data_IF_855868479424
#
_entry.id   IF_855868479424
#
_cell.length_a   1.000
_cell.length_b   1.000
_cell.length_c   1.000
_cell.angle_alpha   90.00
_cell.angle_beta   90.00
_cell.angle_gamma   90.00
#
_symmetry.space_group_name_H-M   'P 1'
#
loop_
_entity.id
_entity.type
_entity.pdbx_description
1 polymer ?
#
# COMPACT_ATOMS: atom_id res chain seq x y z
N UNK A 1 10.72 35.62 -37.22
CA UNK A 1 10.47 34.59 -37.22
C UNK A 1 10.34 34.05 -35.54
N UNK A 2 9.11 33.85 -35.56
CA UNK A 2 8.27 33.89 -34.01
C UNK A 2 8.52 32.44 -33.77
N UNK A 3 8.77 31.96 -32.13
CA UNK A 3 9.15 31.04 -31.72
C UNK A 3 7.70 30.32 -31.17
N UNK A 4 6.79 29.58 -31.45
CA UNK A 4 5.54 29.19 -31.39
C UNK A 4 5.89 28.04 -30.48
N UNK A 5 5.71 28.83 -28.65
CA UNK A 5 5.82 27.60 -27.85
C UNK A 5 5.18 26.49 -28.30
N UNK A 6 5.77 25.31 -28.04
CA UNK A 6 4.92 23.90 -28.23
C UNK A 6 3.75 23.73 -27.60
N UNK A 7 2.89 23.06 -28.11
CA UNK A 7 1.82 22.50 -27.03
C UNK A 7 1.76 21.99 -26.03
N UNK A 8 1.44 22.49 -25.07
CA UNK A 8 1.38 21.88 -23.72
C UNK A 8 0.90 20.22 -23.44
N UNK A 9 1.84 19.47 -23.49
CA UNK A 9 1.73 18.10 -22.70
C UNK A 9 0.56 18.04 -21.84
N UNK A 10 -1.04 17.01 -22.93
CA UNK A 10 -1.81 17.20 -21.37
C UNK A 10 -1.67 15.97 -20.58
N UNK A 11 -0.77 16.46 -19.27
CA UNK A 11 -1.22 15.31 -18.42
C UNK A 11 -1.77 14.97 -17.88
N UNK A 12 -2.33 13.13 -18.36
CA UNK A 12 -3.40 12.80 -17.99
C UNK A 12 -3.20 12.01 -16.77
N UNK A 13 -3.96 12.06 -15.30
CA UNK A 13 -3.72 11.94 -14.13
C UNK A 13 -5.27 11.61 -14.23
N UNK A 14 -4.89 9.30 -13.90
CA UNK A 14 -6.30 8.53 -13.40
C UNK A 14 -5.40 8.44 -12.37
N UNK A 15 -6.84 8.63 -11.42
CA UNK A 15 -6.77 8.03 -10.21
C UNK A 15 -7.71 6.82 -10.10
N UNK A 16 -6.63 5.58 -9.38
CA UNK A 16 -7.71 4.17 -9.06
C UNK A 16 -8.11 4.09 -7.72
N UNK A 17 -9.21 4.36 -7.26
CA UNK A 17 -9.57 3.92 -5.66
C UNK A 17 -9.35 2.81 -5.04
N UNK A 18 -8.83 2.46 -4.12
CA UNK A 18 -8.40 1.05 -3.18
C UNK A 18 -9.40 0.96 -2.27
N UNK A 19 -10.24 0.28 -2.40
CA UNK A 19 -11.32 -0.58 -2.12
C UNK A 19 -10.88 -1.32 -1.05
N UNK A 20 -9.40 -2.31 -0.43
CA UNK A 20 -9.07 -3.03 0.45
C UNK A 20 -7.58 -2.91 0.38
N UNK A 21 -6.84 -3.37 1.69
CA UNK A 21 -5.82 -3.63 1.47
C UNK A 21 -5.42 -5.35 1.40
N UNK A 22 -4.52 -5.49 0.25
CA UNK A 22 -4.09 -6.94 0.40
C UNK A 22 -2.88 -7.52 1.02
N UNK A 23 -2.66 -8.46 1.44
CA UNK A 23 -1.39 -9.34 2.22
C UNK A 23 -0.59 -9.36 0.55
N UNK A 24 0.47 -8.27 1.02
CA UNK A 24 1.88 -8.76 -0.51
C UNK A 24 2.19 -9.91 -0.89
N UNK A 25 1.87 -11.06 0.01
CA UNK A 25 2.91 -12.48 -0.28
C UNK A 25 1.34 -13.56 -1.10
N UNK A 26 0.45 -13.26 0.09
CA UNK A 26 -1.07 -14.81 -0.64
C UNK A 26 -1.44 -13.70 -1.46
N UNK A 27 -1.68 -12.21 -1.40
CA UNK A 27 -2.95 -11.43 -1.94
C UNK A 27 -4.27 -11.99 -0.98
N UNK A 28 -4.45 -12.37 0.12
CA UNK A 28 -5.67 -12.20 0.82
C UNK A 28 -5.79 -11.03 1.12
N UNK A 29 -7.01 -10.67 1.38
CA UNK A 29 -7.63 -9.29 1.79
C UNK A 29 -7.50 -9.62 3.12
N UNK A 30 -7.01 -8.50 3.84
CA UNK A 30 -6.60 -8.13 5.11
C UNK A 30 -7.18 -6.99 5.57
N UNK A 31 -8.13 -5.90 4.92
CA UNK A 31 -8.95 -4.98 5.49
C UNK A 31 -10.63 -5.44 4.95
N UNK A 32 -11.42 -4.78 5.20
CA UNK A 32 -13.18 -4.75 4.63
C UNK A 32 -13.04 -3.63 3.74
N UNK A 33 -14.11 -3.07 2.80
CA UNK A 33 -14.67 -2.01 2.30
C UNK A 33 -13.72 -0.43 2.94
N UNK A 34 -13.58 -0.43 4.33
CA UNK A 34 -13.55 1.07 4.88
C UNK A 34 -12.42 1.15 5.57
N UNK A 35 -11.05 0.33 5.15
CA UNK A 35 -10.03 0.02 5.32
C UNK A 35 -9.84 -0.25 6.92
N UNK A 36 -10.88 -1.17 7.78
CA UNK A 36 -10.70 -1.96 8.81
C UNK A 36 -9.89 -3.16 9.14
N UNK A 37 -8.82 -3.43 9.72
CA UNK A 37 -8.03 -4.61 9.50
C UNK A 37 -9.17 -5.76 10.13
N UNK A 38 -9.14 -6.80 9.38
CA UNK A 38 -9.63 -8.11 9.11
C UNK A 38 -9.22 -9.07 10.39
N UNK A 39 -7.53 -8.89 10.64
CA UNK A 39 -6.63 -9.50 11.31
C UNK A 39 -5.52 -8.84 12.14
N UNK A 40 -4.84 -9.76 12.00
CA UNK A 40 -3.56 -9.28 12.53
C UNK A 40 -2.56 -8.98 11.71
N UNK A 41 -1.63 -7.64 11.03
CA UNK A 41 -1.01 -7.69 10.22
C UNK A 41 0.12 -6.54 10.40
N UNK A 42 1.65 -7.02 10.05
CA UNK A 42 2.92 -6.48 10.11
C UNK A 42 2.86 -5.41 8.89
N UNK A 43 2.72 -3.79 8.99
CA UNK A 43 3.25 -3.26 7.77
C UNK A 43 4.94 -2.83 7.66
N UNK A 44 5.73 -3.09 6.60
CA UNK A 44 6.87 -2.65 6.40
C UNK A 44 6.59 -1.84 5.19
N UNK A 45 8.22 -1.28 5.17
CA UNK A 45 7.60 -0.12 3.67
C UNK A 45 7.89 -0.45 2.76
N UNK A 46 8.29 -1.80 2.56
CA UNK A 46 7.83 -2.47 0.89
C UNK A 46 6.77 -3.28 1.18
N UNK A 47 6.13 -3.70 2.34
CA UNK A 47 5.03 -4.67 1.88
C UNK A 47 5.09 -4.69 3.12
N UNK A 48 3.31 -5.38 3.08
CA UNK A 48 2.51 -5.77 4.04
C UNK A 48 2.13 -7.23 4.65
N UNK A 49 2.07 -7.75 5.49
CA UNK A 49 1.80 -8.76 6.25
C UNK A 49 0.87 -9.03 6.79
N UNK A 50 0.14 -10.61 5.71
CA UNK A 50 -0.94 -11.15 7.16
C UNK A 50 -0.71 -11.58 7.79
N UNK A 51 -1.01 -11.96 9.48
CA UNK A 51 -0.98 -12.77 10.42
C UNK A 51 -0.74 -14.33 9.77
N UNK A 52 -0.99 -14.81 8.55
CA UNK A 52 -0.18 -16.25 8.84
C UNK A 52 1.20 -16.53 8.22
N UNK A 53 1.45 -15.31 6.68
CA UNK A 53 2.29 -14.70 6.59
C UNK A 53 3.66 -14.07 7.14
N UNK A 54 3.19 -13.52 8.39
CA UNK A 54 4.10 -13.25 9.43
C UNK A 54 4.41 -13.96 10.32
N UNK A 55 3.64 -15.20 10.74
CA UNK A 55 4.64 -16.58 11.17
C UNK A 55 5.31 -17.57 10.42
N UNK A 56 4.53 -17.42 9.03
CA UNK A 56 5.35 -18.34 8.35
C UNK A 56 7.04 -17.77 8.04
N UNK A 57 7.08 -16.29 7.83
CA UNK A 57 8.30 -15.49 7.40
C UNK A 57 8.86 -14.88 8.95
N UNK A 58 8.58 -15.17 9.24
CA UNK A 58 8.97 -14.57 10.90
C UNK A 58 10.26 -14.93 11.13
N UNK A 59 10.98 -16.19 10.69
CA UNK A 59 12.70 -16.38 10.63
C UNK A 59 13.23 -15.63 9.80
N UNK A 60 12.46 -14.92 8.75
CA UNK A 60 13.17 -14.24 8.03
C UNK A 60 12.72 -12.14 8.09
N UNK A 61 13.00 -12.48 9.54
CA UNK A 61 13.13 -10.97 10.23
C UNK A 61 14.40 -10.63 10.42
N UNK A 62 15.52 -10.37 8.96
CA UNK A 62 16.76 -9.83 9.10
C UNK A 62 16.80 -8.84 9.73
N UNK A 63 18.07 -7.74 9.89
CA UNK A 63 18.52 -6.85 10.49
C UNK A 63 17.54 -5.89 9.80
N UNK A 64 17.98 -5.63 8.28
CA UNK A 64 17.28 -4.83 7.01
C UNK A 64 15.48 -4.44 7.05
N UNK A 65 14.57 -6.45 7.54
CA UNK A 65 13.44 -5.92 7.84
C UNK A 65 13.00 -5.52 9.48
N UNK A 66 13.56 -5.23 10.10
CA UNK A 66 13.44 -4.50 11.45
C UNK A 66 13.36 -3.41 11.06
N UNK A 67 14.59 -2.82 10.04
CA UNK A 67 14.91 -1.14 9.98
C UNK A 67 13.60 -0.88 8.95
N UNK A 68 13.04 -1.64 8.38
CA UNK A 68 11.57 -1.35 7.44
C UNK A 68 10.47 -1.34 8.00
N UNK A 69 10.07 -1.56 9.15
CA UNK A 69 8.81 -1.74 10.31
C UNK A 69 8.21 -0.69 10.16
N UNK A 70 7.27 -0.53 9.79
CA UNK A 70 6.51 0.89 10.13
C UNK A 70 5.29 1.18 11.25
N UNK A 71 4.76 -0.37 11.42
CA UNK A 71 3.59 -0.32 12.37
C UNK A 71 2.82 -1.54 12.03
N UNK A 72 2.15 -1.80 13.15
CA UNK A 72 1.78 -3.46 13.50
C UNK A 72 -0.09 -3.16 13.95
N UNK A 73 -1.02 -3.81 12.97
CA UNK A 73 -2.76 -3.89 12.78
C UNK A 73 -3.11 -4.88 13.63
N UNK A 74 -4.15 -4.45 14.22
CA UNK A 74 -4.56 -5.52 15.37
C UNK A 74 -6.11 -5.64 14.46
N UNK A 75 -6.84 -6.91 14.78
CA UNK A 75 -8.02 -7.16 14.22
C UNK A 75 -9.21 -5.87 14.53
N UNK A 76 -9.83 -5.18 13.62
CA UNK A 76 -10.74 -4.10 13.84
C UNK A 76 -9.92 -2.75 14.22
N UNK A 77 -8.88 -2.83 13.75
CA UNK A 77 -7.71 -1.25 13.40
C UNK A 77 -8.24 -0.53 12.79
N UNK A 78 -8.60 1.08 12.36
CA UNK A 78 -8.80 1.61 11.29
C UNK A 78 -7.89 2.45 10.32
N UNK A 79 -7.22 1.89 9.29
CA UNK A 79 -5.90 2.03 8.17
C UNK A 79 -6.50 2.97 7.15
N UNK A 80 -7.73 3.30 7.41
CA UNK A 80 -8.19 4.53 6.04
C UNK A 80 -7.24 5.67 6.19
N UNK A 81 -6.92 6.34 7.49
CA UNK A 81 -6.14 7.60 7.56
C UNK A 81 -4.34 7.07 6.94
N UNK A 82 -3.99 5.90 6.90
CA UNK A 82 -2.99 5.07 6.18
C UNK A 82 -2.63 5.73 4.75
N UNK A 83 -1.14 5.03 4.42
CA UNK A 83 -0.42 5.26 3.41
C UNK A 83 -1.24 4.12 2.26
N UNK A 84 -1.33 3.01 3.13
CA UNK A 84 -2.25 1.56 2.50
C UNK A 84 -3.59 2.11 1.68
N UNK A 85 -4.18 3.00 2.57
CA UNK A 85 -5.45 3.56 1.93
C UNK A 85 -5.29 4.54 0.89
N UNK A 86 -4.00 4.65 0.39
CA UNK A 86 -4.14 6.05 -0.59
C UNK A 86 -4.18 5.06 -2.09
N UNK A 87 -5.55 6.11 -2.85
CA UNK A 87 -5.58 5.71 -3.83
C UNK A 87 -4.27 5.63 -5.11
N UNK A 88 -4.22 5.02 -5.88
CA UNK A 88 -3.19 4.52 -7.41
C UNK A 88 -3.39 5.84 -8.06
N UNK A 89 -2.43 7.10 -8.30
CA UNK A 89 -2.05 8.14 -9.10
C UNK A 89 -1.35 7.69 -10.33
N UNK A 90 -1.61 7.36 -11.52
CA UNK A 90 -0.84 7.69 -12.81
C UNK A 90 -0.80 8.61 -13.59
N UNK A 91 0.06 9.45 -13.75
CA UNK A 91 0.34 10.57 -14.47
C UNK A 91 0.97 9.94 -15.57
N UNK A 92 0.26 10.03 -17.05
CA UNK A 92 0.83 10.01 -18.50
C UNK A 92 1.70 11.49 -18.91
N UNK A 93 2.61 11.23 -19.52
CA UNK A 93 3.75 12.67 -19.70
C UNK A 93 3.21 12.30 -21.64
#
# INVERSE_FOLDING_TARGET
>A
MAFQPEPNDKVTRTVIPKDCVLCDVCNKQVTDENFKALEYMEWYSSRLLCADCCKEYQWRKSEEMMETFIDEFQEGDDLSNTDLAKPMVMETW
#
